data_IF_030502445244
#
_entry.id   IF_030502445244
#
_cell.length_a   1.000
_cell.length_b   1.000
_cell.length_c   1.000
_cell.angle_alpha   90.00
_cell.angle_beta   90.00
_cell.angle_gamma   90.00
#
_symmetry.space_group_name_H-M   'P 1'
#
loop_
_entity.id
_entity.type
_entity.pdbx_description
1 polymer ?
#
# COMPACT_ATOMS: atom_id res chain seq x y z
N UNK A 1 67.57 -6.26 1.37
CA UNK A 1 67.07 -4.57 1.46
C UNK A 1 66.62 -4.29 -0.31
N UNK A 2 65.72 -4.22 -0.50
CA UNK A 2 64.64 -3.01 -0.49
C UNK A 2 63.26 -4.06 -0.94
N UNK A 3 62.32 -3.28 0.26
CA UNK A 3 60.22 -3.77 -0.27
C UNK A 3 60.08 -2.96 -1.39
N UNK A 4 58.62 -2.32 -1.09
CA UNK A 4 57.69 -3.25 -1.18
C UNK A 4 56.84 -2.38 -2.76
N UNK A 5 55.98 -3.18 -2.83
CA UNK A 5 54.30 -2.46 -3.43
C UNK A 5 54.05 -2.97 -4.88
N UNK A 6 52.56 -3.03 -5.01
CA UNK A 6 51.78 -3.25 -6.13
C UNK A 6 51.44 -5.07 -6.58
N UNK A 7 50.65 -5.70 -5.72
CA UNK A 7 49.49 -5.45 -6.34
C UNK A 7 48.52 -6.00 -5.87
N UNK A 8 47.25 -4.83 -5.31
CA UNK A 8 46.24 -5.47 -4.76
C UNK A 8 44.79 -5.64 -5.34
N UNK A 9 45.30 -7.53 -5.76
CA UNK A 9 44.29 -7.89 -6.43
C UNK A 9 42.90 -8.96 -5.76
N UNK A 10 42.19 -7.48 -5.78
CA UNK A 10 40.68 -7.99 -5.20
C UNK A 10 40.11 -8.50 -5.98
N UNK A 11 39.92 -9.73 -6.20
CA UNK A 11 39.27 -10.64 -7.03
C UNK A 11 38.64 -11.59 -5.65
N UNK A 12 37.08 -11.70 -5.26
CA UNK A 12 36.09 -11.96 -5.41
C UNK A 12 35.94 -13.31 -5.16
N UNK A 13 35.04 -13.84 -4.52
CA UNK A 13 34.01 -14.17 -4.49
C UNK A 13 33.40 -14.95 -3.08
N UNK A 14 31.87 -15.02 -2.84
CA UNK A 14 30.99 -15.77 -2.17
C UNK A 14 31.27 -16.40 -0.59
N UNK A 15 30.92 -15.70 0.11
CA UNK A 15 29.75 -17.15 0.98
C UNK A 15 28.34 -16.54 1.02
N UNK A 16 27.72 -17.20 0.41
CA UNK A 16 26.65 -17.00 0.61
C UNK A 16 25.39 -17.34 1.73
N UNK A 17 25.36 -16.65 2.72
CA UNK A 17 24.21 -17.41 3.86
C UNK A 17 23.04 -16.29 4.30
N UNK A 18 22.36 -15.41 3.39
CA UNK A 18 21.52 -15.24 3.85
C UNK A 18 20.47 -16.47 4.32
N UNK A 19 20.32 -16.59 5.97
CA UNK A 19 19.34 -17.49 6.48
C UNK A 19 17.88 -16.53 5.98
N UNK A 20 17.20 -17.09 5.06
CA UNK A 20 15.61 -16.66 4.60
C UNK A 20 15.22 -16.33 6.07
N UNK A 21 14.90 -15.97 6.68
CA UNK A 21 13.68 -15.74 7.74
C UNK A 21 12.56 -15.73 6.97
N UNK A 22 11.12 -16.24 7.65
CA UNK A 22 10.59 -15.92 7.10
C UNK A 22 9.57 -14.71 7.49
N UNK A 23 9.59 -13.64 6.51
CA UNK A 23 9.69 -12.02 6.72
C UNK A 23 7.95 -12.15 6.44
N UNK A 24 7.17 -12.51 7.05
CA UNK A 24 6.14 -11.97 7.50
C UNK A 24 5.37 -10.76 7.17
N UNK A 25 5.26 -10.53 5.30
CA UNK A 25 5.13 -9.50 5.06
C UNK A 25 3.70 -9.11 5.93
N UNK A 26 4.09 -8.17 7.48
CA UNK A 26 2.76 -7.16 7.53
C UNK A 26 3.98 -5.75 7.57
N UNK A 27 4.28 -5.40 5.97
CA UNK A 27 4.72 -4.00 5.89
C UNK A 27 3.08 -3.21 5.02
N UNK A 28 2.22 -3.30 6.36
CA UNK A 28 1.66 -1.94 6.45
C UNK A 28 2.59 -0.89 6.35
N UNK A 29 3.01 -0.33 5.40
CA UNK A 29 3.25 1.30 5.12
C UNK A 29 2.56 1.95 4.48
N UNK A 30 1.28 1.82 4.74
CA UNK A 30 0.45 2.67 4.56
C UNK A 30 1.09 4.31 4.85
N UNK A 31 2.28 4.72 4.38
CA UNK A 31 2.29 6.44 4.30
C UNK A 31 1.12 7.36 4.12
N UNK A 32 1.00 7.13 5.92
CA UNK A 32 -0.02 8.16 5.99
C UNK A 32 0.09 9.96 5.43
N UNK A 33 -0.01 10.07 4.26
CA UNK A 33 -0.30 11.00 3.58
C UNK A 33 -1.93 11.70 3.98
N UNK A 34 -2.07 12.34 5.06
CA UNK A 34 -3.48 12.23 5.42
C UNK A 34 -3.43 13.91 5.09
N UNK A 35 -3.13 14.07 3.45
CA UNK A 35 -3.66 14.86 2.95
C UNK A 35 -5.09 14.73 2.85
N UNK A 36 -5.94 16.28 2.89
CA UNK A 36 -7.60 16.17 3.35
C UNK A 36 -7.52 16.05 1.58
N UNK A 37 -8.41 14.63 1.35
CA UNK A 37 -9.34 14.53 0.12
C UNK A 37 -10.34 15.25 0.01
N UNK A 38 -10.67 16.26 0.22
CA UNK A 38 -11.46 17.01 -0.49
C UNK A 38 -11.60 17.29 -1.72
N UNK A 39 -10.22 17.03 -2.81
CA UNK A 39 -11.02 17.01 -4.44
C UNK A 39 -11.03 15.82 -4.89
N UNK A 40 -11.49 14.73 -4.09
CA UNK A 40 -11.48 13.57 -5.14
C UNK A 40 -12.35 12.68 -5.38
N UNK A 41 -13.04 12.68 -6.72
CA UNK A 41 -14.30 12.41 -6.95
C UNK A 41 -14.71 10.95 -6.87
N UNK A 42 -15.13 10.65 -6.16
CA UNK A 42 -15.69 9.25 -5.80
C UNK A 42 -17.17 9.22 -6.71
N UNK A 43 -17.26 7.50 -7.22
CA UNK A 43 -18.89 7.80 -7.58
C UNK A 43 -19.88 6.76 -6.84
N UNK A 44 -19.55 7.07 -5.52
CA UNK A 44 -20.43 6.60 -4.13
C UNK A 44 -20.49 7.90 -3.24
N UNK A 45 -21.72 8.80 -3.03
CA UNK A 45 -22.09 9.56 -1.88
C UNK A 45 -22.07 9.43 -0.81
N UNK A 46 -21.85 7.89 -0.43
CA UNK A 46 -22.29 7.04 1.02
C UNK A 46 -21.58 6.51 0.69
N UNK A 47 -20.93 5.85 2.11
CA UNK A 47 -19.90 4.36 2.08
C UNK A 47 -20.46 3.47 2.01
N UNK A 48 -20.00 2.74 1.09
CA UNK A 48 -21.30 1.14 0.36
C UNK A 48 -21.12 0.14 1.54
N UNK A 49 -20.39 0.20 2.77
CA UNK A 49 -19.87 -1.24 3.79
C UNK A 49 -20.75 0.14 4.70
N UNK A 50 -20.93 0.75 5.45
CA UNK A 50 -21.06 1.80 6.58
C UNK A 50 -22.64 2.88 6.40
N UNK A 51 -22.82 3.26 5.12
CA UNK A 51 -23.90 3.97 4.71
C UNK A 51 -23.46 5.59 5.00
N UNK A 52 -22.42 5.91 5.67
CA UNK A 52 -21.79 7.17 5.85
C UNK A 52 -21.34 8.24 5.04
N UNK A 53 -21.87 9.27 4.99
CA UNK A 53 -21.46 10.28 3.63
C UNK A 53 -19.74 10.29 3.50
N UNK A 54 -19.74 10.10 2.07
CA UNK A 54 -18.07 10.07 1.71
C UNK A 54 -17.92 11.36 1.81
N UNK A 55 -18.86 12.42 1.39
CA UNK A 55 -18.66 14.02 1.14
C UNK A 55 -17.85 14.43 2.20
N UNK A 56 -17.99 13.98 3.40
CA UNK A 56 -17.90 14.45 5.01
C UNK A 56 -16.70 13.74 5.30
N UNK A 57 -17.13 12.32 5.20
CA UNK A 57 -16.22 11.37 5.85
C UNK A 57 -14.83 10.79 5.12
N UNK A 58 -14.84 11.03 3.77
CA UNK A 58 -13.60 10.68 3.02
C UNK A 58 -12.32 10.14 3.93
N UNK A 59 -11.95 9.15 3.83
CA UNK A 59 -10.54 8.98 4.65
C UNK A 59 -9.94 8.04 3.67
N UNK A 60 -10.30 7.15 2.58
CA UNK A 60 -9.99 6.17 1.96
C UNK A 60 -10.74 5.88 0.59
N UNK A 61 -9.48 5.09 -0.63
CA UNK A 61 -10.28 5.06 -1.78
C UNK A 61 -9.66 3.82 -2.38
N UNK A 62 -10.77 3.49 -3.20
CA UNK A 62 -10.26 2.01 -3.59
C UNK A 62 -11.02 2.55 -5.00
N UNK A 63 -10.02 2.25 -6.44
CA UNK A 63 -10.29 1.80 -7.43
C UNK A 63 -11.44 0.83 -8.13
N UNK A 64 -12.13 0.55 -8.53
CA UNK A 64 -12.45 -1.22 -8.58
C UNK A 64 -13.41 -0.13 -10.14
N UNK A 65 -13.63 -1.85 -11.23
CA UNK A 65 -13.77 -1.17 -12.72
C UNK A 65 -13.67 0.00 -12.84
N UNK A 66 -12.81 0.66 -13.33
CA UNK A 66 -12.63 1.88 -13.65
C UNK A 66 -13.24 3.38 -12.44
N UNK A 67 -14.08 2.72 -11.82
CA UNK A 67 -14.61 3.83 -10.95
C UNK A 67 -13.85 3.75 -9.45
N UNK A 68 -13.97 4.94 -9.37
CA UNK A 68 -12.64 5.19 -8.01
C UNK A 68 -14.19 5.79 -6.64
N UNK A 69 -14.33 4.48 -5.76
CA UNK A 69 -15.12 4.42 -4.66
C UNK A 69 -14.74 5.14 -3.45
N UNK A 70 -14.85 5.83 -2.77
CA UNK A 70 -14.81 6.23 -1.62
C UNK A 70 -14.98 5.63 -0.25
N UNK A 71 -14.24 5.92 0.81
CA UNK A 71 -14.53 5.45 2.45
C UNK A 71 -14.11 6.08 3.76
N UNK A 72 -15.16 5.73 4.89
CA UNK A 72 -15.16 6.36 6.02
C UNK A 72 -13.51 6.38 6.48
N UNK A 73 -13.40 4.85 6.31
CA UNK A 73 -11.91 4.35 6.98
C UNK A 73 -11.39 3.20 5.87
N UNK A 74 -10.53 3.13 6.87
CA UNK A 74 -9.31 1.90 5.82
C UNK A 74 -10.20 0.76 5.82
N UNK A 75 -11.05 0.31 7.37
CA UNK A 75 -11.81 -0.98 7.57
C UNK A 75 -12.83 -1.00 6.51
N UNK A 76 -13.28 0.17 5.90
CA UNK A 76 -14.51 -0.22 5.06
C UNK A 76 -14.10 0.16 3.75
N UNK A 77 -13.40 0.24 3.12
CA UNK A 77 -12.00 -0.44 2.21
C UNK A 77 -11.68 -1.78 2.31
N UNK A 78 -11.58 -2.37 3.00
CA UNK A 78 -10.59 -3.13 3.13
C UNK A 78 -12.09 -4.57 3.22
N UNK A 79 -13.23 -4.23 3.75
CA UNK A 79 -14.44 -5.27 3.61
C UNK A 79 -14.95 -5.33 2.10
N UNK A 80 -15.21 -3.43 1.27
CA UNK A 80 -15.34 -3.87 0.04
C UNK A 80 -14.30 -4.44 -1.03
N UNK A 81 -13.16 -4.69 -0.73
CA UNK A 81 -12.26 -5.40 -1.26
C UNK A 81 -12.31 -6.81 -1.35
N UNK A 82 -13.20 -7.40 0.34
CA UNK A 82 -13.30 -8.86 0.31
C UNK A 82 -14.23 -8.93 -1.09
N UNK A 83 -15.58 -8.39 -1.13
CA UNK A 83 -17.05 -8.77 -1.87
C UNK A 83 -17.22 -7.05 -2.32
N UNK A 84 -16.27 -6.70 -3.77
CA UNK A 84 -16.32 -5.44 -4.11
C UNK A 84 -18.01 -5.76 -5.25
N UNK A 85 -18.52 -6.66 -5.60
CA UNK A 85 -19.45 -6.90 -6.57
C UNK A 85 -20.95 -6.87 -5.41
N UNK A 86 -20.72 -7.14 -4.81
CA UNK A 86 -21.78 -6.88 -3.54
C UNK A 86 -22.16 -5.90 -3.34
N UNK A 87 -21.11 -4.68 -2.89
CA UNK A 87 -21.26 -3.72 -2.25
C UNK A 87 -21.32 -2.19 -3.46
N UNK A 88 -20.24 -2.98 -4.83
CA UNK A 88 -20.60 -1.84 -5.73
C UNK A 88 -21.77 -1.33 -6.27
N UNK A 89 -22.23 -0.36 -6.13
CA UNK A 89 -23.33 0.24 -6.47
C UNK A 89 -23.11 0.14 -8.07
N UNK A 90 -24.40 0.28 -9.21
CA UNK A 90 -24.18 0.31 -10.26
C UNK A 90 -23.79 1.54 -10.99
#
# INVERSE_FOLDING_TARGET
MKSPIILTALLSILLLSCAKEPQVKHKMNMNSSKENMKNVQVVNDEDPICHMKTAQFLKDTAMYKNKTYGFCSSYCKDEFKKNPESYAQK
#
